data_IF_000866106495
#
_entry.id   IF_000866106495
#
_cell.length_a   1.000
_cell.length_b   1.000
_cell.length_c   1.000
_cell.angle_alpha   90.00
_cell.angle_beta   90.00
_cell.angle_gamma   90.00
#
_symmetry.space_group_name_H-M   'P 1'
#
loop_
_entity.id
_entity.type
_entity.pdbx_description
1 polymer ?
#
# COMPACT_ATOMS: atom_id res chain seq x y z
N UNK A 1 -2.45 -5.48 -10.08
CA UNK A 1 -2.11 -5.52 -8.32
C UNK A 1 -2.30 -6.77 -7.44
N UNK A 2 -3.34 -7.03 -6.99
CA UNK A 2 -4.16 -8.33 -6.39
C UNK A 2 -3.55 -9.26 -6.56
N UNK A 3 -3.75 -9.76 -8.20
CA UNK A 3 -3.38 -10.81 -8.58
C UNK A 3 -1.39 -11.22 -8.53
N UNK A 4 -0.83 -10.19 -8.89
CA UNK A 4 1.00 -10.09 -8.67
C UNK A 4 1.22 -10.56 -7.07
N UNK A 5 -0.02 -9.84 -6.21
CA UNK A 5 0.61 -9.80 -4.70
C UNK A 5 -0.23 -11.49 -3.88
N UNK A 6 -1.23 -11.90 -4.54
CA UNK A 6 -1.87 -12.81 -4.16
C UNK A 6 -1.79 -14.24 -5.00
N UNK A 7 -0.75 -13.84 -5.92
CA UNK A 7 -1.96 -14.88 -7.27
C UNK A 7 -2.96 -14.98 -7.63
N UNK A 8 -3.47 -16.58 -8.48
CA UNK A 8 -4.84 -16.26 -9.03
C UNK A 8 -4.91 -17.77 -8.95
N UNK A 9 -6.30 -18.81 -9.42
CA UNK A 9 -6.28 -19.97 -9.65
C UNK A 9 -5.66 -20.96 -10.02
N UNK A 10 -4.39 -20.37 -10.70
CA UNK A 10 -3.78 -21.04 -11.67
C UNK A 10 -1.79 -20.87 -11.40
N UNK A 11 -1.62 -20.16 -10.99
CA UNK A 11 0.00 -19.25 -10.36
C UNK A 11 0.14 -18.73 -9.07
N UNK A 12 0.57 -19.07 -8.13
CA UNK A 12 1.01 -18.40 -6.92
C UNK A 12 1.87 -17.23 -7.66
N UNK A 13 1.69 -16.04 -6.26
CA UNK A 13 2.23 -14.94 -6.53
C UNK A 13 3.89 -15.13 -6.59
N UNK A 14 4.89 -14.42 -7.91
CA UNK A 14 6.10 -14.43 -8.00
C UNK A 14 6.25 -13.41 -7.47
N UNK A 15 7.74 -14.19 -6.70
CA UNK A 15 8.86 -13.15 -5.62
C UNK A 15 8.99 -12.04 -6.03
N UNK A 16 9.38 -12.38 -7.38
CA UNK A 16 10.29 -11.21 -7.80
C UNK A 16 9.18 -9.94 -8.33
N UNK A 17 8.28 -10.10 -9.18
CA UNK A 17 7.27 -9.40 -9.31
C UNK A 17 6.59 -8.61 -8.15
N UNK A 18 6.68 -9.15 -7.35
CA UNK A 18 6.15 -8.62 -6.02
C UNK A 18 7.01 -7.51 -5.07
N UNK A 19 7.99 -7.96 -5.62
CA UNK A 19 9.34 -7.17 -4.76
C UNK A 19 9.41 -5.80 -5.95
N UNK A 20 9.29 -6.16 -6.92
CA UNK A 20 9.81 -4.98 -8.18
C UNK A 20 8.46 -4.14 -7.77
N UNK A 21 7.10 -4.55 -7.54
CA UNK A 21 5.85 -3.99 -7.17
C UNK A 21 6.05 -2.92 -6.20
N UNK A 22 6.48 -3.96 -5.25
CA UNK A 22 7.06 -2.86 -4.14
C UNK A 22 7.80 -1.48 -3.54
N UNK A 23 8.67 -1.80 -4.68
CA UNK A 23 9.63 -0.79 -4.67
C UNK A 23 9.18 0.44 -5.86
N UNK A 24 8.63 0.19 -6.92
CA UNK A 24 7.96 1.08 -7.54
C UNK A 24 6.40 2.03 -6.90
N UNK A 25 5.92 1.01 -5.61
CA UNK A 25 5.19 1.74 -5.22
C UNK A 25 5.44 2.43 -4.10
N UNK A 26 6.30 2.35 -3.51
CA UNK A 26 7.24 3.21 -2.62
C UNK A 26 8.11 3.85 -2.81
N UNK A 27 8.58 4.50 -4.24
CA UNK A 27 9.69 4.81 -4.87
C UNK A 27 9.08 6.66 -4.69
N UNK A 28 8.02 6.91 -4.94
CA UNK A 28 7.48 8.28 -5.19
C UNK A 28 6.19 8.42 -4.60
N UNK A 29 4.83 9.15 -5.37
CA UNK A 29 3.76 9.68 -4.15
C UNK A 29 2.76 8.97 -4.22
N UNK A 30 2.74 7.77 -5.18
CA UNK A 30 1.87 6.71 -5.28
C UNK A 30 1.14 6.41 -4.09
N UNK A 31 2.03 5.85 -3.13
CA UNK A 31 0.71 5.56 -1.15
C UNK A 31 0.19 7.16 -1.38
N UNK A 32 0.93 8.35 -1.06
CA UNK A 32 0.52 9.48 -0.83
C UNK A 32 -1.06 10.27 -1.42
N UNK A 33 -1.01 9.78 -2.77
CA UNK A 33 -2.05 9.70 -3.66
C UNK A 33 -3.25 8.86 -3.81
N UNK A 34 -2.59 7.44 -3.03
CA UNK A 34 -3.90 6.42 -2.88
C UNK A 34 -4.75 7.01 -1.87
N UNK A 35 -3.88 7.50 -0.40
CA UNK A 35 -4.46 8.10 0.68
C UNK A 35 -5.51 9.21 0.28
N UNK A 36 -4.98 10.07 -0.70
CA UNK A 36 -5.56 11.25 -0.90
C UNK A 36 -7.18 10.88 -1.39
N UNK A 37 -6.75 9.74 -2.35
CA UNK A 37 -7.78 9.35 -3.68
C UNK A 37 -8.70 8.01 -2.33
N UNK A 38 -8.39 7.50 -1.39
CA UNK A 38 -9.37 6.84 -0.50
C UNK A 38 -10.48 7.22 -0.24
N UNK A 39 -11.00 8.48 -0.15
CA UNK A 39 -12.73 8.80 0.53
C UNK A 39 -13.24 8.94 -0.81
N UNK A 40 -12.56 8.83 -2.49
CA UNK A 40 -13.44 8.79 -3.19
C UNK A 40 -13.99 7.42 -3.84
N UNK A 41 -12.89 6.28 -3.20
CA UNK A 41 -13.22 5.11 -3.21
C UNK A 41 -14.95 4.20 -2.75
N UNK A 42 -15.51 3.05 -3.55
CA UNK A 42 -16.35 2.86 -3.15
C UNK A 42 -16.12 1.76 -1.91
N UNK A 43 -16.78 1.33 -1.18
CA UNK A 43 -16.39 0.04 -0.36
C UNK A 43 -15.20 -0.67 -0.44
N UNK A 44 -15.63 -1.62 -1.52
CA UNK A 44 -15.08 -2.65 -1.93
C UNK A 44 -13.55 -2.38 -2.06
N UNK A 45 -13.19 -1.22 -2.67
CA UNK A 45 -12.15 -0.21 -3.57
C UNK A 45 -11.30 0.16 -2.13
N UNK A 46 -12.07 0.27 -1.27
CA UNK A 46 -11.40 0.55 -0.01
C UNK A 46 -10.77 -0.65 0.65
N UNK A 47 -11.51 -1.80 0.75
CA UNK A 47 -10.80 -2.37 1.77
C UNK A 47 -10.10 -3.15 0.36
N UNK A 48 -9.86 -3.18 -0.48
CA UNK A 48 -9.23 -3.71 -1.56
C UNK A 48 -7.96 -2.80 -1.53
N UNK A 49 -7.44 -1.68 -1.67
CA UNK A 49 -6.61 -0.56 -1.52
C UNK A 49 -5.53 -1.10 0.21
N UNK A 50 -6.87 -1.16 1.20
CA UNK A 50 -6.33 -1.41 2.44
C UNK A 50 -5.26 -2.83 2.48
N UNK A 51 -5.86 -3.94 1.68
CA UNK A 51 -5.76 -4.55 1.65
C UNK A 51 -4.24 -4.91 1.13
N UNK A 52 -4.08 -4.62 0.06
CA UNK A 52 -2.66 -4.01 -0.63
C UNK A 52 -1.45 -3.73 -0.11
N UNK A 53 -1.84 -2.29 0.55
CA UNK A 53 -0.66 -1.19 0.71
C UNK A 53 -0.74 -2.34 2.71
N UNK A 54 -1.47 -3.28 3.39
CA UNK A 54 -1.08 -4.15 4.34
C UNK A 54 -0.06 -4.78 4.05
N UNK A 55 -0.28 -5.62 2.75
CA UNK A 55 0.70 -6.59 1.76
C UNK A 55 2.31 -6.01 1.85
N UNK A 56 2.25 -5.33 0.82
CA UNK A 56 3.25 -4.32 0.18
C UNK A 56 4.12 -3.99 1.70
N UNK A 57 3.37 -2.83 2.46
CA UNK A 57 4.18 -2.82 3.69
C UNK A 57 5.40 -3.96 4.29
N UNK A 58 4.48 -5.05 4.26
CA UNK A 58 5.42 -6.27 4.76
C UNK A 58 6.43 -6.69 3.92
N UNK A 59 6.35 -6.29 2.79
CA UNK A 59 7.49 -7.44 2.04
C UNK A 59 8.56 -6.37 1.82
N UNK A 60 9.63 -7.65 2.16
CA UNK A 60 10.89 -7.19 2.40
C UNK A 60 11.98 -7.38 0.84
N UNK A 61 12.50 -6.46 0.37
CA UNK A 61 12.52 -6.13 -1.08
C UNK A 61 14.30 -5.77 -1.06
N UNK A 62 15.20 -6.82 -0.99
CA UNK A 62 16.73 -6.77 -0.72
C UNK A 62 17.08 -7.18 0.75
N UNK A 63 15.83 -7.75 1.59
CA UNK A 63 16.27 -7.89 3.06
C UNK A 63 15.71 -6.75 3.88
N UNK A 64 15.14 -5.83 3.24
CA UNK A 64 15.03 -4.48 3.43
C UNK A 64 13.52 -4.22 3.65
N UNK A 65 12.90 -3.44 4.24
CA UNK A 65 11.64 -2.90 4.30
C UNK A 65 11.42 -1.74 3.98
N UNK A 66 11.42 -1.46 2.85
CA UNK A 66 11.25 -0.01 1.53
C UNK A 66 9.57 0.41 2.24
N UNK A 67 8.98 -0.14 2.80
CA UNK A 67 7.86 0.67 3.30
C UNK A 67 8.07 1.38 4.64
N UNK A 68 9.12 1.11 5.54
CA UNK A 68 9.56 1.62 6.01
C UNK A 68 10.28 3.19 6.57
N UNK A 69 11.57 2.75 5.63
CA UNK A 69 12.39 4.25 4.96
C UNK A 69 11.39 5.01 4.25
N UNK A 70 10.43 4.39 3.25
CA UNK A 70 8.97 5.78 2.64
C UNK A 70 8.36 6.31 3.58
N UNK A 71 8.41 6.05 4.52
CA UNK A 71 7.37 6.16 5.77
C UNK A 71 8.30 6.75 6.86
N UNK A 72 9.34 6.95 7.38
CA UNK A 72 10.34 7.70 7.56
C UNK A 72 10.44 9.28 7.02
N UNK A 73 10.66 8.90 5.94
CA UNK A 73 10.98 9.85 4.85
C UNK A 73 9.41 11.27 4.45
N UNK A 74 7.88 10.24 4.69
CA UNK A 74 7.28 10.78 4.94
C UNK A 74 5.89 11.29 5.95
N UNK A 75 6.19 11.66 6.92
CA UNK A 75 5.83 11.28 8.14
C UNK A 75 4.31 11.98 8.63
N UNK A 76 4.01 12.76 7.40
CA UNK A 76 2.95 13.75 7.45
C UNK A 76 1.75 12.55 6.92
N UNK A 77 2.26 11.58 6.29
CA UNK A 77 1.36 10.77 5.60
C UNK A 77 0.95 10.35 7.05
N UNK A 78 0.86 9.99 8.04
CA UNK A 78 0.37 9.59 9.33
C UNK A 78 -0.46 10.50 10.13
N UNK A 79 -0.29 11.89 9.81
CA UNK A 79 -0.98 12.71 10.19
C UNK A 79 -2.24 12.89 9.34
N UNK A 80 -2.54 12.37 7.92
CA UNK A 80 -3.63 12.58 6.79
C UNK A 80 -4.04 11.15 7.49
N UNK A 81 -3.65 10.20 7.69
CA UNK A 81 -4.68 8.63 8.02
C UNK A 81 -4.92 8.75 8.77
N UNK A 82 -4.63 9.38 10.44
CA UNK A 82 -5.33 9.60 11.60
C UNK A 82 -6.16 10.58 11.64
N UNK A 83 -6.08 11.81 10.45
CA UNK A 83 -7.35 12.88 10.46
C UNK A 83 -8.26 12.02 9.44
N UNK A 84 -7.73 11.33 8.45
CA UNK A 84 -9.37 10.20 7.80
C UNK A 84 -10.08 9.48 9.03
N UNK A 85 -9.08 8.86 10.48
CA UNK A 85 -9.93 8.23 11.00
C UNK A 85 -10.68 8.86 11.55
N UNK A 86 -10.50 10.14 12.38
CA UNK A 86 -11.16 11.31 13.05
C UNK A 86 -12.62 11.88 12.29
N UNK A 87 -12.45 11.82 10.93
CA UNK A 87 -13.24 12.19 10.23
C UNK A 87 -14.60 11.32 9.77
N UNK A 88 -14.02 9.70 10.18
CA UNK A 88 -15.10 8.74 10.10
C UNK A 88 -16.11 8.47 11.36
N UNK A 89 -15.91 9.09 12.32
CA UNK A 89 -16.52 8.83 13.76
C UNK A 89 -17.23 10.33 14.02
N UNK A 90 -16.82 11.24 13.21
CA UNK A 90 -18.21 12.50 13.53
C UNK A 90 -19.42 12.69 12.37
#
# INVERSE_FOLDING_TARGET
MKSTLYGNSESEPVSEACAQLTHEFFKENTLRLLITCLPKLNLEARKDATQVVANLQRQQVQSKLIASDYLEANIDLMDILIQGLFAMML
#
